data_IF_882750859347
#
_entry.id   IF_882750859347
#
_cell.length_a   1.000
_cell.length_b   1.000
_cell.length_c   1.000
_cell.angle_alpha   90.00
_cell.angle_beta   90.00
_cell.angle_gamma   90.00
#
_symmetry.space_group_name_H-M   'P 1'
#
loop_
_entity.id
_entity.type
_entity.pdbx_description
1 polymer ?
#
# COMPACT_ATOMS: atom_id res chain seq x y z
N UNK A 1 0.51 -1.25 -9.07
CA UNK A 1 -1.08 -0.41 -9.09
C UNK A 1 -2.06 -1.38 -9.69
N UNK A 2 -2.49 -1.78 -10.87
CA UNK A 2 -3.34 -2.73 -11.09
C UNK A 2 -3.67 -4.11 -10.49
N UNK A 3 -2.69 -4.40 -9.77
CA UNK A 3 -3.41 -5.44 -9.03
C UNK A 3 -4.05 -5.36 -7.84
N UNK A 4 -3.67 -3.94 -7.50
CA UNK A 4 -4.02 -3.51 -5.94
C UNK A 4 -5.07 -2.38 -6.42
N UNK A 5 -5.65 -2.35 -7.65
CA UNK A 5 -6.89 -1.66 -8.16
C UNK A 5 -8.05 -2.55 -7.94
N UNK A 6 -7.54 -4.19 -8.56
CA UNK A 6 -8.14 -5.39 -8.69
C UNK A 6 -8.65 -6.00 -7.62
N UNK A 7 -8.04 -5.61 -6.16
CA UNK A 7 -8.33 -6.29 -5.16
C UNK A 7 -7.52 -7.69 -5.01
N UNK A 8 -6.59 -8.08 -6.03
CA UNK A 8 -5.89 -9.33 -6.02
C UNK A 8 -4.00 -8.80 -5.04
N UNK A 9 -4.84 -9.00 -3.86
CA UNK A 9 -3.12 -9.18 -2.92
C UNK A 9 -2.37 -10.31 -2.74
N UNK A 10 -2.73 -11.39 -3.27
CA UNK A 10 -2.73 -12.66 -3.14
C UNK A 10 -1.09 -12.56 -4.07
N UNK A 11 -1.74 -12.02 -5.67
CA UNK A 11 -0.55 -11.66 -6.31
C UNK A 11 0.47 -11.21 -6.51
N UNK A 12 0.18 -10.00 -5.31
CA UNK A 12 1.30 -8.85 -4.69
C UNK A 12 2.20 -9.42 -3.99
N UNK A 13 2.11 -10.40 -3.16
CA UNK A 13 2.83 -10.98 -2.08
C UNK A 13 3.74 -11.99 -2.86
N UNK A 14 4.98 -11.71 -2.24
CA UNK A 14 6.21 -13.35 -3.11
C UNK A 14 5.52 -14.46 -2.12
N UNK A 15 5.48 -15.36 -3.69
CA UNK A 15 5.18 -17.24 -2.80
C UNK A 15 6.07 -17.17 -2.02
N UNK A 16 7.01 -16.74 -1.25
CA UNK A 16 8.14 -17.61 -0.43
C UNK A 16 7.84 -17.22 0.92
N UNK A 17 6.51 -16.02 0.93
CA UNK A 17 6.08 -15.29 2.17
C UNK A 17 4.64 -15.73 2.48
N UNK A 18 3.81 -15.76 1.50
CA UNK A 18 2.67 -15.70 0.96
C UNK A 18 1.66 -16.38 2.00
N UNK A 19 2.04 -17.99 2.55
CA UNK A 19 1.74 -18.70 3.54
C UNK A 19 1.68 -18.54 5.23
N UNK A 20 2.82 -17.23 5.04
CA UNK A 20 3.57 -17.15 6.63
C UNK A 20 2.91 -15.84 7.33
N UNK A 21 2.22 -14.82 5.77
CA UNK A 21 1.54 -12.89 6.50
C UNK A 21 0.72 -13.25 7.04
N UNK A 22 -0.19 -12.29 7.93
CA UNK A 22 -1.37 -12.61 8.24
C UNK A 22 -2.01 -11.22 6.75
N UNK A 23 -2.97 -11.60 6.41
CA UNK A 23 -3.89 -10.83 5.42
C UNK A 23 -3.97 -9.69 5.83
N UNK A 24 -4.59 -9.25 6.68
CA UNK A 24 -4.59 -7.70 7.30
C UNK A 24 -3.24 -6.90 7.61
N UNK A 25 -2.22 -7.42 7.80
CA UNK A 25 -0.50 -7.17 7.92
C UNK A 25 -0.54 -6.90 5.91
N UNK A 26 -1.00 -7.81 5.58
CA UNK A 26 -0.39 -8.06 3.80
C UNK A 26 -1.26 -6.76 3.43
N UNK A 27 -2.86 -6.47 3.23
CA UNK A 27 -3.25 -5.55 3.02
C UNK A 27 -2.86 -4.25 3.48
N UNK A 28 -2.35 -3.68 4.57
CA UNK A 28 -1.65 -2.39 4.97
C UNK A 28 -0.50 -2.14 5.23
N UNK A 29 0.36 -3.39 4.81
CA UNK A 29 2.52 -3.13 4.18
C UNK A 29 1.91 -2.56 2.54
N UNK A 30 0.98 -3.59 1.55
CA UNK A 30 0.66 -2.80 0.46
C UNK A 30 0.50 -1.24 0.61
N UNK A 31 -1.22 -1.10 1.00
CA UNK A 31 -1.61 0.39 1.37
C UNK A 31 0.00 1.54 1.85
N UNK A 32 0.59 1.36 2.40
CA UNK A 32 1.31 2.39 2.83
C UNK A 32 2.45 1.91 1.84
N UNK A 33 3.01 1.29 1.12
CA UNK A 33 3.97 0.95 0.17
C UNK A 33 3.71 1.53 -0.63
N UNK A 34 2.81 2.00 -1.18
CA UNK A 34 2.01 2.34 -2.59
C UNK A 34 1.52 3.73 -2.01
N UNK A 35 1.53 4.69 -0.76
CA UNK A 35 1.37 5.41 -0.12
C UNK A 35 3.09 6.40 -0.19
N UNK A 36 3.88 5.61 0.18
CA UNK A 36 5.26 6.14 -0.31
C UNK A 36 5.85 5.91 -1.56
N UNK A 37 5.44 5.94 -2.27
CA UNK A 37 5.60 5.99 -3.96
C UNK A 37 4.64 7.30 -5.06
N UNK A 38 4.06 7.41 -3.68
CA UNK A 38 3.05 8.85 -4.39
C UNK A 38 4.05 9.68 -5.58
N UNK A 39 3.54 10.10 -6.28
CA UNK A 39 4.23 10.94 -7.35
C UNK A 39 4.33 12.61 -6.58
N UNK A 40 3.38 12.99 -5.89
CA UNK A 40 3.83 14.40 -5.50
C UNK A 40 4.13 13.92 -4.00
N UNK A 41 4.75 14.50 -3.22
CA UNK A 41 5.76 14.09 -2.12
C UNK A 41 4.59 14.72 -0.68
N UNK A 42 3.80 15.74 -1.31
CA UNK A 42 2.76 16.13 -0.79
C UNK A 42 1.70 15.34 -0.15
N UNK A 43 1.36 13.69 -0.71
CA UNK A 43 0.99 12.94 -0.73
C UNK A 43 1.21 11.84 -0.10
N UNK A 44 2.76 11.64 0.48
CA UNK A 44 3.42 10.75 0.99
C UNK A 44 3.17 10.48 2.47
N UNK A 45 2.64 9.87 3.24
CA UNK A 45 2.65 9.86 4.96
C UNK A 45 3.85 10.00 5.16
N UNK A 46 3.45 10.90 6.63
CA UNK A 46 4.81 10.94 7.45
C UNK A 46 5.11 9.53 8.49
N UNK A 47 6.57 9.73 8.58
CA UNK A 47 6.63 8.52 9.17
C UNK A 47 5.99 7.85 10.37
N UNK A 48 5.80 9.02 11.14
CA UNK A 48 5.48 9.09 12.43
C UNK A 48 3.77 9.06 12.10
N UNK A 49 2.84 8.75 11.08
CA UNK A 49 1.52 8.33 10.51
C UNK A 49 1.81 6.93 10.41
N UNK A 50 3.14 6.43 9.88
CA UNK A 50 2.95 5.25 9.47
C UNK A 50 3.29 4.54 10.81
N UNK A 51 4.28 4.82 11.46
CA UNK A 51 4.11 4.06 12.62
C UNK A 51 2.78 3.91 13.72
N UNK A 52 2.16 4.66 13.75
CA UNK A 52 0.63 4.93 14.09
C UNK A 52 0.14 3.99 13.74
N UNK A 53 -0.32 4.06 12.55
CA UNK A 53 -1.02 3.16 11.75
C UNK A 53 -0.37 1.54 12.18
N UNK A 54 0.63 1.65 11.61
CA UNK A 54 0.75 -0.10 12.10
C UNK A 54 1.23 -0.47 13.57
N UNK A 55 1.24 0.36 14.63
CA UNK A 55 1.18 -0.41 16.23
C UNK A 55 -0.11 -0.40 16.43
N UNK A 56 -1.19 0.87 16.43
CA UNK A 56 -2.53 0.74 16.71
C UNK A 56 -3.56 0.47 15.51
N UNK A 57 -3.08 0.27 14.25
CA UNK A 57 -4.01 0.21 13.65
C UNK A 57 -5.43 1.42 13.09
N UNK A 58 -4.74 2.18 14.00
CA UNK A 58 -6.09 3.14 13.35
C UNK A 58 -5.64 4.76 12.64
N UNK A 59 -6.29 5.83 12.44
CA UNK A 59 -6.31 5.95 11.57
C UNK A 59 -6.28 5.87 9.84
N UNK A 60 -7.79 5.60 9.55
CA UNK A 60 -7.88 5.25 7.77
C UNK A 60 -6.42 6.26 6.99
N UNK A 61 -5.59 5.91 6.75
CA UNK A 61 -4.40 6.52 5.79
C UNK A 61 -5.22 6.97 4.49
N UNK A 62 -5.10 7.86 3.81
CA UNK A 62 -6.09 7.84 2.33
C UNK A 62 -5.54 7.15 1.34
N UNK A 63 -6.53 6.66 0.49
CA UNK A 63 -6.68 5.40 -0.50
C UNK A 63 -5.09 6.03 -1.15
N UNK A 64 -4.34 5.34 -1.45
CA UNK A 64 -3.45 5.39 -2.86
C UNK A 64 -3.95 6.06 -3.95
N UNK A 65 -3.69 7.44 -4.50
CA UNK A 65 -3.67 7.86 -5.87
C UNK A 65 -2.56 6.93 -7.31
N UNK A 66 -3.63 6.76 -8.09
CA UNK A 66 -2.88 5.75 -9.09
C UNK A 66 -1.53 6.63 -9.88
N UNK A 67 -0.57 5.64 -9.62
CA UNK A 67 0.44 6.66 -10.03
C UNK A 67 0.37 7.40 -11.95
N UNK A 68 0.48 8.53 -12.23
CA UNK A 68 0.56 9.00 -13.57
C UNK A 68 1.26 7.74 -14.26
N UNK A 69 2.21 7.07 -13.72
CA UNK A 69 2.99 7.06 -15.17
C UNK A 69 2.70 5.69 -15.64
N UNK A 70 2.08 5.01 -14.39
CA UNK A 70 0.76 3.55 -14.51
C UNK A 70 -0.25 3.93 -15.81
N UNK A 71 -0.64 5.14 -15.48
CA UNK A 71 -2.11 5.51 -15.90
C UNK A 71 -1.83 6.28 -17.46
N UNK A 72 -0.33 6.41 -17.85
CA UNK A 72 0.15 6.79 -19.71
C UNK A 72 0.70 5.31 -20.19
N UNK A 73 1.28 4.66 -19.17
CA UNK A 73 1.40 3.40 -19.88
C UNK A 73 0.50 2.20 -19.90
N UNK A 74 -0.64 2.29 -19.46
CA UNK A 74 -1.70 1.19 -19.61
C UNK A 74 -2.62 1.37 -20.54
#
# INVERSE_FOLDING_TARGET
>A
WSLWKDGNIKDFVDSSIVGSCSPDETVRCIHIGLLCVQDSPNERPLVSSIMSFLENGDISLPPPKESVYFAVTS
#
